data_IF_207304315693
#
_entry.id   IF_207304315693
#
_cell.length_a   1.000
_cell.length_b   1.000
_cell.length_c   1.000
_cell.angle_alpha   90.00
_cell.angle_beta   90.00
_cell.angle_gamma   90.00
#
_symmetry.space_group_name_H-M   'P 1'
#
loop_
_entity.id
_entity.type
_entity.pdbx_description
1 polymer ?
#
# COMPACT_ATOMS: atom_id res chain seq x y z
N UNK A 1 -14.78 -14.83 13.11
CA UNK A 1 -13.29 -14.76 12.18
C UNK A 1 -13.41 -15.67 10.96
N UNK A 2 -13.05 -14.68 9.71
CA UNK A 2 -13.86 -16.02 8.19
C UNK A 2 -12.14 -15.63 7.62
N UNK A 3 -12.12 -16.66 6.91
CA UNK A 3 -10.67 -16.98 6.02
C UNK A 3 -11.23 -17.75 5.04
N UNK A 4 -10.60 -16.75 3.96
CA UNK A 4 -10.92 -17.43 2.54
C UNK A 4 -9.76 -17.86 2.25
N UNK A 5 -10.14 -18.55 1.19
CA UNK A 5 -8.57 -19.72 0.51
C UNK A 5 -9.29 -19.68 -1.24
N UNK A 6 -8.50 -19.57 -1.71
CA UNK A 6 -8.83 -19.99 -3.65
C UNK A 6 -7.31 -20.61 -3.50
N UNK A 7 -7.88 -21.01 -5.26
CA UNK A 7 -6.71 -21.74 -6.22
C UNK A 7 -5.64 -20.31 -6.72
N UNK A 8 -6.29 -19.22 -6.89
CA UNK A 8 -5.01 -18.40 -6.93
C UNK A 8 -5.69 -16.84 -6.38
N UNK A 9 -4.46 -16.06 -6.31
CA UNK A 9 -4.44 -14.52 -6.25
C UNK A 9 -5.78 -13.73 -6.27
N UNK A 10 -6.18 -14.40 -8.33
CA UNK A 10 -6.74 -13.05 -8.89
C UNK A 10 -8.42 -13.48 -8.45
N UNK A 11 -8.74 -14.64 -7.70
CA UNK A 11 -10.14 -15.62 -7.34
C UNK A 11 -10.16 -15.14 -6.06
N UNK A 12 -9.37 -14.93 -5.11
CA UNK A 12 -9.64 -14.02 -4.19
C UNK A 12 -9.75 -12.76 -3.81
N UNK A 13 -8.78 -11.52 -5.04
CA UNK A 13 -9.56 -10.86 -5.06
C UNK A 13 -10.38 -10.17 -5.92
N UNK A 14 -11.40 -11.22 -6.88
CA UNK A 14 -13.02 -10.95 -7.17
C UNK A 14 -13.46 -11.44 -5.69
N UNK A 15 -13.70 -12.46 -4.84
CA UNK A 15 -14.60 -12.22 -3.71
C UNK A 15 -14.12 -11.55 -2.72
N UNK A 16 -12.79 -10.95 -2.65
CA UNK A 16 -12.70 -9.47 -1.89
C UNK A 16 -13.60 -8.32 -2.71
N UNK A 17 -13.46 -8.21 -3.83
CA UNK A 17 -14.22 -6.75 -4.73
C UNK A 17 -15.85 -7.41 -4.16
N UNK A 18 -16.43 -8.30 -4.20
CA UNK A 18 -17.76 -8.49 -3.83
C UNK A 18 -18.22 -8.41 -2.79
N UNK A 19 -17.01 -8.88 -1.96
CA UNK A 19 -17.45 -8.14 -0.49
C UNK A 19 -17.67 -6.00 0.07
N UNK A 20 -16.44 -5.88 -1.17
CA UNK A 20 -16.32 -4.33 -1.05
C UNK A 20 -17.54 -3.48 -1.97
N UNK A 21 -18.27 -4.59 -2.58
CA UNK A 21 -19.42 -4.11 -3.59
C UNK A 21 -20.41 -3.14 -3.04
N UNK A 22 -20.54 -3.65 -2.08
CA UNK A 22 -21.60 -2.82 -0.75
C UNK A 22 -21.07 -2.17 -0.39
N UNK A 23 -21.10 -0.30 -0.57
CA UNK A 23 -20.96 1.35 0.22
C UNK A 23 -21.37 1.03 1.50
N UNK A 24 -20.18 1.36 2.28
CA UNK A 24 -20.57 1.90 3.49
C UNK A 24 -21.26 3.04 3.63
N UNK A 25 -21.94 3.64 5.19
CA UNK A 25 -22.94 4.22 5.33
C UNK A 25 -22.07 5.68 4.80
N UNK A 26 -20.91 5.97 5.29
CA UNK A 26 -19.73 7.05 5.08
C UNK A 26 -18.77 6.50 4.14
N UNK A 27 -18.58 7.38 2.77
CA UNK A 27 -17.88 6.85 1.77
C UNK A 27 -16.63 7.60 2.31
N UNK A 28 -16.16 8.37 3.44
CA UNK A 28 -15.00 8.49 3.43
C UNK A 28 -13.95 7.98 4.54
N UNK A 29 -14.84 6.69 5.53
CA UNK A 29 -13.75 5.83 6.01
C UNK A 29 -13.68 4.91 5.06
N UNK A 30 -11.69 4.72 5.38
CA UNK A 30 -11.23 3.84 4.55
C UNK A 30 -11.43 2.45 5.37
N UNK A 31 -11.04 1.67 3.98
CA UNK A 31 -11.11 -0.07 4.70
C UNK A 31 -9.32 -0.15 4.50
N UNK A 32 -9.33 -0.90 5.79
CA UNK A 32 -7.94 -1.14 6.13
C UNK A 32 -7.59 -2.40 5.48
N UNK A 33 -6.91 -2.65 4.91
CA UNK A 33 -6.31 -4.31 4.28
C UNK A 33 -4.61 -4.15 4.55
N UNK A 34 -4.41 -5.05 5.08
CA UNK A 34 -3.32 -5.99 5.30
C UNK A 34 -2.55 -6.64 4.37
N UNK A 35 -1.13 -6.21 3.76
CA UNK A 35 -0.86 -6.92 2.66
C UNK A 35 0.78 -7.10 3.12
N UNK A 36 1.37 -8.49 2.46
CA UNK A 36 3.03 -8.33 2.67
C UNK A 36 3.86 -7.65 2.42
N UNK A 37 3.49 -6.93 0.98
CA UNK A 37 4.16 -6.51 0.41
C UNK A 37 3.80 -5.35 -0.49
N UNK A 38 4.75 -4.24 -1.07
CA UNK A 38 3.92 -3.16 -1.85
C UNK A 38 3.92 -3.51 -3.37
N UNK A 39 4.23 -4.85 -3.56
CA UNK A 39 4.22 -5.26 -4.97
C UNK A 39 2.41 -5.88 -4.71
N UNK A 40 2.26 -7.03 -4.01
CA UNK A 40 0.59 -7.22 -3.59
C UNK A 40 -0.26 -5.80 -3.77
N UNK A 41 -0.27 -4.79 -3.19
CA UNK A 41 -0.55 -3.64 -2.81
C UNK A 41 -0.96 -3.16 -4.15
N UNK A 42 -0.24 -2.61 -4.97
CA UNK A 42 0.05 -2.25 -5.94
C UNK A 42 -0.88 -3.56 -6.85
N UNK A 43 -0.42 -5.03 -6.85
CA UNK A 43 -0.98 -5.08 -8.25
C UNK A 43 -2.78 -5.46 -7.28
N UNK A 44 -2.76 -5.46 -6.22
CA UNK A 44 -4.49 -5.44 -5.21
C UNK A 44 -5.30 -3.96 -5.73
N UNK A 45 -4.88 -3.02 -5.38
CA UNK A 45 -5.11 -1.83 -6.23
C UNK A 45 -5.79 -1.82 -7.32
N UNK A 46 -4.88 -1.83 -8.27
CA UNK A 46 -4.92 -2.49 -9.83
C UNK A 46 -6.23 -3.42 -9.98
N UNK A 47 -6.08 -4.39 -9.47
CA UNK A 47 -6.75 -5.47 -9.72
C UNK A 47 -8.64 -5.03 -9.50
N UNK A 48 -8.55 -4.65 -8.09
CA UNK A 48 -9.88 -3.67 -7.59
C UNK A 48 -10.52 -2.48 -8.46
N UNK A 49 -9.14 -1.82 -8.88
CA UNK A 49 -9.67 -0.72 -9.61
C UNK A 49 -10.43 -1.20 -10.65
N UNK A 50 -9.90 -2.28 -11.66
CA UNK A 50 -10.84 -2.84 -12.69
C UNK A 50 -12.30 -3.32 -12.30
N UNK A 51 -12.16 -4.56 -10.90
CA UNK A 51 -13.41 -4.93 -10.64
C UNK A 51 -14.29 -3.99 -10.37
N UNK A 52 -14.29 -2.80 -9.22
CA UNK A 52 -15.18 -2.01 -8.82
C UNK A 52 -15.34 -0.85 -9.96
N UNK A 53 -14.07 -0.64 -10.59
CA UNK A 53 -14.66 0.49 -11.71
C UNK A 53 -15.17 0.28 -12.86
N UNK A 54 -15.34 -0.91 -13.29
CA UNK A 54 -16.04 -1.36 -14.26
C UNK A 54 -17.66 -1.51 -13.62
N UNK A 55 -18.66 -1.06 -13.29
CA UNK A 55 -20.07 -0.95 -13.39
C UNK A 55 -20.74 -0.39 -14.22
N UNK A 56 -21.41 -1.12 -15.12
CA UNK A 56 -22.01 -1.01 -16.36
C UNK A 56 -23.33 0.00 -15.65
N UNK A 57 -23.43 0.68 -15.52
CA UNK A 57 -24.32 1.87 -14.59
C UNK A 57 -24.72 2.75 -14.71
N UNK A 58 -25.21 3.86 -16.00
CA UNK A 58 -25.54 5.02 -15.81
C UNK A 58 -26.00 5.33 -14.67
N UNK A 59 -26.31 6.26 -14.04
CA UNK A 59 -26.87 6.54 -12.76
C UNK A 59 -25.85 7.99 -13.14
N UNK A 60 -26.33 9.18 -12.99
CA UNK A 60 -25.59 10.96 -13.07
C UNK A 60 -26.21 10.74 -11.50
N UNK A 61 -24.94 10.83 -10.89
CA UNK A 61 -24.84 11.52 -9.38
C UNK A 61 -23.74 10.26 -8.54
N UNK A 62 -23.33 9.11 -9.22
CA UNK A 62 -21.97 8.40 -8.32
C UNK A 62 -20.91 8.74 -8.96
N UNK A 63 -20.37 9.46 -7.85
CA UNK A 63 -18.72 9.62 -8.23
C UNK A 63 -18.03 8.08 -7.53
N UNK A 64 -17.47 7.61 -8.95
CA UNK A 64 -16.32 6.42 -8.62
C UNK A 64 -15.97 5.88 -7.45
N UNK A 65 -16.21 5.20 -6.85
CA UNK A 65 -15.55 4.39 -5.72
C UNK A 65 -14.29 4.52 -5.64
N UNK A 66 -13.66 5.62 -4.85
CA UNK A 66 -12.43 6.15 -4.84
C UNK A 66 -11.90 5.69 -3.51
N UNK A 67 -11.96 4.39 -2.94
CA UNK A 67 -11.73 3.98 -1.76
C UNK A 67 -10.29 4.30 -1.31
N UNK A 68 -9.91 5.13 -0.44
CA UNK A 68 -8.41 5.13 0.07
C UNK A 68 -8.00 3.85 0.53
N UNK A 69 -7.46 3.18 0.41
CA UNK A 69 -6.33 1.65 1.06
C UNK A 69 -4.96 2.34 1.56
N UNK A 70 -5.43 2.27 3.21
CA UNK A 70 -4.32 2.51 4.10
C UNK A 70 -3.55 1.52 3.94
N UNK A 71 -2.27 1.23 2.97
CA UNK A 71 -1.33 -0.20 3.65
C UNK A 71 0.11 -0.02 3.94
N UNK A 72 0.13 -0.57 5.12
CA UNK A 72 1.41 -0.68 5.52
C UNK A 72 2.34 -1.43 5.15
N UNK A 73 3.68 -0.94 4.51
CA UNK A 73 4.42 -2.28 4.12
C UNK A 73 5.88 -2.25 5.33
N UNK A 74 6.02 -2.84 6.03
CA UNK A 74 7.01 -3.26 6.70
C UNK A 74 8.26 -3.36 6.04
N UNK A 75 9.16 -2.81 5.59
CA UNK A 75 10.51 -3.09 5.34
C UNK A 75 11.23 -3.97 6.50
N UNK A 76 11.14 -5.63 5.94
CA UNK A 76 12.15 -6.22 6.66
C UNK A 76 13.35 -6.63 5.69
N UNK A 77 14.41 -6.70 6.41
CA UNK A 77 15.91 -7.42 6.16
C UNK A 77 16.59 -6.38 5.29
N UNK A 78 16.27 -5.23 5.28
CA UNK A 78 17.15 -4.58 4.47
C UNK A 78 17.49 -4.29 3.49
N UNK A 79 16.19 -5.14 2.62
CA UNK A 79 16.00 -4.97 0.95
C UNK A 79 14.93 -4.22 0.87
N UNK A 80 14.69 -2.94 -0.23
CA UNK A 80 13.83 -2.05 -0.29
C UNK A 80 12.40 -3.14 -0.94
N UNK A 81 11.66 -2.54 -0.08
CA UNK A 81 10.12 -3.24 -0.59
C UNK A 81 9.52 -3.08 -2.50
N UNK A 82 10.54 -1.80 -2.62
CA UNK A 82 9.53 -1.40 -3.69
C UNK A 82 10.39 -1.95 -4.82
N UNK A 83 11.99 -2.11 -5.16
CA UNK A 83 12.67 -2.48 -6.42
C UNK A 83 13.15 -3.91 -5.97
N UNK A 84 13.34 -4.69 -4.67
CA UNK A 84 13.70 -5.95 -4.36
C UNK A 84 15.25 -6.15 -4.46
N UNK A 85 15.49 -5.59 -5.26
CA UNK A 85 17.17 -6.10 -5.85
C UNK A 85 17.90 -4.49 -5.20
N UNK A 86 17.31 -3.15 -5.03
CA UNK A 86 17.85 -2.50 -4.02
C UNK A 86 18.03 -2.41 -2.51
N UNK A 87 19.08 -2.33 -1.97
CA UNK A 87 19.50 -2.05 -0.67
C UNK A 87 19.21 -0.88 0.17
N UNK A 88 18.49 -0.90 1.09
CA UNK A 88 18.15 0.11 2.21
C UNK A 88 20.04 0.76 2.92
N UNK A 89 19.89 2.06 2.41
CA UNK A 89 21.64 2.47 3.03
C UNK A 89 20.65 3.80 4.21
N UNK A 90 21.78 3.79 4.98
CA UNK A 90 21.29 4.48 6.13
C UNK A 90 22.32 5.62 5.67
N UNK A 91 21.32 6.87 5.27
CA UNK A 91 21.83 7.58 4.50
C UNK A 91 21.63 9.38 6.19
N UNK A 92 21.48 9.23 7.18
CA UNK A 92 21.84 10.00 7.98
C UNK A 92 22.66 10.86 7.93
N UNK A 93 24.02 10.85 7.46
CA UNK A 93 25.41 11.27 7.75
C UNK A 93 25.15 12.68 6.46
N UNK A 94 24.40 12.23 5.17
CA UNK A 94 24.68 12.77 4.34
C UNK A 94 24.64 14.02 4.45
N UNK A 95 23.90 14.98 5.67
CA UNK A 95 24.36 16.60 5.79
C UNK A 95 23.09 17.17 4.36
N UNK A 96 22.40 16.90 3.99
CA UNK A 96 21.14 17.73 3.34
C UNK A 96 19.89 18.16 3.97
N UNK A 97 20.03 19.01 3.95
CA UNK A 97 19.11 20.25 5.13
C UNK A 97 17.77 19.98 4.82
N UNK A 98 17.17 18.78 4.89
CA UNK A 98 15.36 18.34 4.12
C UNK A 98 15.03 17.49 5.35
N UNK A 99 14.00 17.24 6.27
CA UNK A 99 12.93 16.79 6.87
C UNK A 99 12.79 15.75 6.51
N UNK A 100 13.64 14.67 6.73
CA UNK A 100 13.89 13.12 6.23
C UNK A 100 14.15 12.18 7.12
N UNK A 101 12.92 10.78 6.17
CA UNK A 101 13.54 10.14 6.92
C UNK A 101 15.05 8.98 6.63
N UNK A 102 14.94 8.37 7.31
CA UNK A 102 16.83 7.86 7.88
C UNK A 102 16.96 6.76 6.67
N UNK A 103 16.05 5.85 5.74
CA UNK A 103 16.87 5.04 5.08
C UNK A 103 16.72 5.57 3.71
N UNK A 104 17.62 5.46 2.34
CA UNK A 104 17.47 5.43 1.07
C UNK A 104 17.78 3.93 0.38
N UNK A 105 17.17 4.14 -0.35
CA UNK A 105 17.44 2.80 -1.26
C UNK A 105 18.35 3.11 -2.60
N UNK A 106 19.31 2.43 -2.55
CA UNK A 106 20.57 2.71 -3.79
C UNK A 106 19.84 2.69 -5.13
N UNK A 107 19.04 1.73 -5.71
CA UNK A 107 18.39 1.57 -6.01
C UNK A 107 17.43 2.77 -7.26
N UNK A 108 16.46 2.77 -6.19
CA UNK A 108 15.23 3.49 -6.88
C UNK A 108 14.57 4.97 -5.55
N UNK A 109 15.93 5.26 -5.39
CA UNK A 109 16.12 6.20 -4.37
C UNK A 109 15.09 7.00 -3.49
N UNK A 110 13.68 6.20 -3.34
CA UNK A 110 12.66 5.69 -1.88
C UNK A 110 13.60 6.50 -1.05
N UNK A 111 12.96 6.76 0.12
CA UNK A 111 13.39 7.92 1.65
C UNK A 111 11.55 6.58 2.22
N UNK A 112 12.48 5.83 3.55
CA UNK A 112 12.03 5.11 4.46
C UNK A 112 11.96 5.87 5.58
N UNK A 113 11.16 6.01 6.40
CA UNK A 113 10.62 5.89 8.02
C UNK A 113 11.77 5.08 8.41
N UNK A 114 12.34 5.28 9.73
CA UNK A 114 13.08 4.58 10.60
C UNK A 114 12.24 3.44 11.29
N UNK A 115 12.68 2.26 10.62
CA UNK A 115 11.42 0.89 11.30
C UNK A 115 11.87 0.83 12.63
N UNK A 116 12.85 1.60 13.11
CA UNK A 116 13.13 1.33 14.68
C UNK A 116 12.96 2.16 15.71
N UNK A 117 12.69 3.57 15.01
CA UNK A 117 11.83 4.05 15.74
C UNK A 117 13.04 5.15 16.29
N UNK A 118 14.39 5.33 16.03
CA UNK A 118 15.34 5.87 16.36
C UNK A 118 14.59 7.61 16.91
N UNK A 119 14.91 8.07 17.37
CA UNK A 119 14.91 9.59 17.56
C UNK A 119 16.72 10.89 17.24
N UNK A 120 16.14 11.70 16.55
CA UNK A 120 16.94 12.49 15.86
C UNK A 120 18.39 12.53 17.08
N UNK A 121 19.13 12.25 16.77
CA UNK A 121 20.75 12.78 17.80
C UNK A 121 20.90 14.17 17.20
N UNK A 122 19.98 15.21 17.86
CA UNK A 122 20.79 16.52 17.45
C UNK A 122 22.09 16.78 17.70
N UNK A 123 23.28 17.02 16.92
CA UNK A 123 24.41 17.30 17.83
C UNK A 123 24.55 18.50 17.43
#
# INVERSE_FOLDING_TARGET
MYVHRAESGHALVAGLAAVLAEPPDDPFVPDLIAVPTQGIERWLAQQLSHHLGAGTGRLPGWCRQHREFAVMSAGQDGICPECTDGRLQDVSASGIDTPDPWWQCDNCQTKFADPEGREPVHR
#
